data_IF_662371887867
#
_entry.id   IF_662371887867
#
_cell.length_a   1.000
_cell.length_b   1.000
_cell.length_c   1.000
_cell.angle_alpha   90.00
_cell.angle_beta   90.00
_cell.angle_gamma   90.00
#
_symmetry.space_group_name_H-M   'P 1'
#
loop_
_entity.id
_entity.type
_entity.pdbx_description
1 polymer ?
#
# COMPACT_ATOMS: atom_id res chain seq x y z
N UNK A 1 6.35 3.85 22.47
CA UNK A 1 6.23 2.72 22.96
C UNK A 1 7.08 1.34 22.28
N UNK A 2 8.04 1.09 22.45
CA UNK A 2 8.80 -0.33 21.69
C UNK A 2 7.69 -1.00 21.40
N UNK A 3 7.48 -1.86 20.49
CA UNK A 3 6.50 -3.25 20.20
C UNK A 3 7.17 -3.95 21.05
N UNK A 4 6.19 -5.00 21.54
CA UNK A 4 6.14 -6.22 22.25
C UNK A 4 7.60 -6.81 21.26
N UNK A 5 8.63 -7.64 22.26
CA UNK A 5 9.68 -8.00 21.16
C UNK A 5 8.81 -9.66 20.68
N UNK A 6 7.95 -10.23 21.05
CA UNK A 6 7.36 -10.90 21.05
C UNK A 6 6.17 -11.05 19.56
N UNK A 7 5.60 -9.88 19.88
CA UNK A 7 4.62 -9.55 18.89
C UNK A 7 5.30 -9.18 17.27
N UNK A 8 6.65 -8.39 17.89
CA UNK A 8 7.61 -7.95 16.39
C UNK A 8 8.08 -9.39 15.53
N UNK A 9 8.65 -10.67 16.69
CA UNK A 9 8.93 -11.36 16.00
C UNK A 9 7.80 -12.32 15.42
N UNK A 10 6.65 -12.36 15.65
CA UNK A 10 5.83 -12.75 15.42
C UNK A 10 5.06 -12.46 13.87
N UNK A 11 5.69 -10.35 14.00
CA UNK A 11 4.83 -10.16 12.71
C UNK A 11 5.78 -10.53 11.87
N UNK A 12 7.51 -10.28 11.78
CA UNK A 12 8.04 -11.11 10.86
C UNK A 12 8.09 -12.19 10.62
N UNK A 13 7.74 -13.47 11.31
CA UNK A 13 7.51 -14.36 10.98
C UNK A 13 5.99 -14.52 10.06
N UNK A 14 4.94 -14.13 10.47
CA UNK A 14 3.71 -14.05 9.66
C UNK A 14 3.89 -13.19 8.10
N UNK A 15 5.33 -12.22 7.92
CA UNK A 15 5.41 -11.66 6.66
C UNK A 15 6.68 -12.29 6.33
N UNK A 16 7.10 -13.14 6.56
CA UNK A 16 8.08 -14.22 6.43
C UNK A 16 6.93 -15.32 5.08
N UNK A 17 6.14 -15.68 5.82
CA UNK A 17 5.35 -16.70 5.40
C UNK A 17 4.16 -16.09 4.71
N UNK A 18 3.58 -14.88 4.42
CA UNK A 18 2.52 -14.53 3.47
C UNK A 18 3.75 -14.45 1.88
N UNK A 19 4.68 -13.60 2.25
CA UNK A 19 5.80 -13.65 1.32
C UNK A 19 5.87 -15.24 0.43
N UNK A 20 6.38 -15.99 1.61
CA UNK A 20 6.71 -17.20 1.25
C UNK A 20 5.89 -18.15 -0.29
N UNK A 21 4.33 -17.97 0.75
CA UNK A 21 3.43 -18.77 -0.36
C UNK A 21 2.90 -17.77 -1.60
N UNK A 22 2.90 -16.34 -1.09
CA UNK A 22 2.87 -15.79 -2.35
C UNK A 22 4.11 -15.84 -3.58
N UNK A 23 5.27 -16.12 -3.42
CA UNK A 23 6.77 -15.95 -4.45
C UNK A 23 6.41 -17.69 -4.60
N UNK A 24 6.21 -18.14 -4.01
CA UNK A 24 6.31 -19.97 -4.46
C UNK A 24 5.26 -21.08 -4.63
N UNK A 25 3.96 -20.23 -3.91
CA UNK A 25 2.95 -20.62 -4.15
C UNK A 25 1.78 -20.14 -5.26
N UNK A 26 2.04 -19.13 -5.52
CA UNK A 26 0.88 -18.08 -6.19
C UNK A 26 -0.23 -17.86 -5.32
N UNK A 27 -0.18 -18.00 -3.80
CA UNK A 27 -1.08 -17.62 -2.51
C UNK A 27 -1.21 -16.14 -2.93
N UNK A 28 -2.17 -15.30 -2.22
CA UNK A 28 -2.80 -14.02 -2.47
C UNK A 28 -2.61 -12.93 -3.46
N UNK A 29 -3.32 -11.91 -3.75
CA UNK A 29 -3.05 -10.99 -4.99
C UNK A 29 -1.60 -10.36 -4.96
N UNK A 30 -1.36 -9.53 -6.15
CA UNK A 30 -0.13 -9.42 -6.16
C UNK A 30 -0.03 -7.47 -5.16
N UNK A 31 -1.50 -7.11 -5.07
CA UNK A 31 -1.50 -6.06 -3.64
C UNK A 31 -1.03 -5.98 -2.53
N UNK A 32 -1.60 -7.72 -1.96
CA UNK A 32 -1.35 -8.12 -0.92
C UNK A 32 0.23 -8.40 -0.58
N UNK A 33 0.65 -8.85 -1.71
CA UNK A 33 2.33 -9.88 -1.37
C UNK A 33 3.06 -8.16 -1.39
N UNK A 34 2.73 -7.33 -2.49
CA UNK A 34 3.88 -5.65 -2.28
C UNK A 34 3.46 -5.51 -0.73
N UNK A 35 2.03 -5.26 -0.45
CA UNK A 35 1.99 -4.38 1.02
C UNK A 35 2.39 -5.00 2.13
N UNK A 36 2.89 -6.40 2.19
CA UNK A 36 3.66 -6.87 3.07
C UNK A 36 5.24 -6.56 2.90
N UNK A 37 5.45 -6.73 1.86
CA UNK A 37 6.58 -6.29 1.37
C UNK A 37 7.33 -4.81 1.81
N UNK A 38 6.34 -4.11 1.53
CA UNK A 38 6.91 -2.72 1.60
C UNK A 38 6.25 -2.01 2.54
N UNK A 39 6.02 -2.77 3.62
CA UNK A 39 5.25 -2.44 4.71
C UNK A 39 3.95 -1.25 4.80
N UNK A 40 3.34 -1.54 3.82
CA UNK A 40 1.60 -1.06 3.72
C UNK A 40 0.77 -1.95 4.11
N UNK A 41 -0.07 -1.08 5.55
CA UNK A 41 -1.05 -2.02 5.82
C UNK A 41 -2.08 -2.30 4.56
N UNK A 42 -2.58 -3.62 4.57
CA UNK A 42 -3.41 -3.73 3.35
C UNK A 42 -4.50 -3.97 3.96
N UNK A 43 -5.63 -2.47 3.56
CA UNK A 43 -6.62 -1.82 4.08
C UNK A 43 -7.94 -2.38 3.28
N UNK A 44 -7.52 -2.19 2.03
CA UNK A 44 -8.94 -3.75 1.28
C UNK A 44 -9.03 -4.93 1.52
N UNK A 45 -8.41 -5.30 2.23
CA UNK A 45 -8.01 -7.01 2.46
C UNK A 45 -8.47 -6.95 3.81
N UNK A 46 -8.97 -6.37 4.55
CA UNK A 46 -9.97 -6.19 5.78
C UNK A 46 -10.71 -6.97 5.63
N UNK A 47 -11.15 -7.93 6.89
CA UNK A 47 -12.29 -8.41 6.66
C UNK A 47 -13.39 -7.71 7.66
N UNK A 48 -14.86 -7.52 7.99
CA UNK A 48 -15.86 -7.25 8.23
C UNK A 48 -15.86 -7.90 9.68
N UNK A 49 -15.62 -9.12 10.26
CA UNK A 49 -15.80 -9.82 11.36
C UNK A 49 -16.42 -11.05 10.91
N UNK A 50 -17.11 -11.01 9.94
CA UNK A 50 -18.37 -12.18 9.33
C UNK A 50 -17.28 -13.52 8.97
N UNK A 51 -15.72 -13.53 8.58
CA UNK A 51 -14.89 -14.34 8.30
C UNK A 51 -14.07 -14.45 9.11
N UNK A 52 -12.65 -15.51 9.03
CA UNK A 52 -12.15 -15.35 9.70
C UNK A 52 -10.86 -14.16 9.39
N UNK A 53 -10.31 -13.36 10.68
CA UNK A 53 -9.38 -12.63 10.17
C UNK A 53 -8.18 -12.67 9.45
N UNK A 54 -7.87 -11.49 8.61
CA UNK A 54 -6.96 -12.17 7.58
C UNK A 54 -5.85 -11.49 8.44
N UNK A 55 -4.42 -12.28 8.42
CA UNK A 55 -3.27 -12.37 8.83
C UNK A 55 -2.85 -10.59 9.30
N UNK A 56 -3.00 -10.02 8.42
CA UNK A 56 -2.67 -8.73 8.81
C UNK A 56 -3.35 -7.70 10.05
N UNK A 57 -4.77 -8.22 10.17
CA UNK A 57 -5.53 -7.72 10.84
C UNK A 57 -5.02 -7.30 12.73
N UNK A 58 -4.31 -8.17 13.08
CA UNK A 58 -3.60 -8.57 14.46
C UNK A 58 -2.19 -7.72 13.96
N UNK A 59 -1.89 -7.34 12.94
CA UNK A 59 -0.48 -6.67 13.25
C UNK A 59 -0.86 -5.76 12.81
N UNK A 60 -2.10 -4.73 12.67
CA UNK A 60 -2.10 -3.29 11.81
C UNK A 60 -1.03 -2.19 12.64
N UNK A 61 -0.50 -2.05 13.61
CA UNK A 61 0.39 -1.64 14.44
C UNK A 61 1.76 -1.61 14.32
N UNK A 62 2.22 -2.81 13.62
CA UNK A 62 3.40 -2.96 13.50
C UNK A 62 4.02 -2.70 11.62
N UNK A 63 3.01 -2.25 10.97
CA UNK A 63 3.26 -1.67 9.69
C UNK A 63 4.02 -0.44 9.47
N UNK A 64 4.83 -0.04 8.49
CA UNK A 64 5.21 1.53 8.27
C UNK A 64 4.44 1.95 7.84
N UNK A 65 3.89 1.81 6.82
CA UNK A 65 2.19 2.81 6.42
C UNK A 65 1.37 2.06 7.39
N UNK A 66 0.69 2.56 8.34
CA UNK A 66 -0.26 2.24 9.39
C UNK A 66 -2.22 2.52 8.62
N UNK A 67 -3.04 1.73 8.88
CA UNK A 67 -4.21 1.35 8.42
C UNK A 67 -4.49 2.58 8.35
N UNK A 68 -4.40 3.61 9.32
CA UNK A 68 -5.02 4.90 9.66
C UNK A 68 -4.44 6.29 8.42
N UNK A 69 -3.16 6.04 7.80
CA UNK A 69 -2.46 6.80 6.42
C UNK A 69 -2.80 5.98 5.91
N UNK A 70 -2.91 4.85 5.42
CA UNK A 70 -3.92 4.11 4.02
C UNK A 70 -4.94 4.74 3.69
N UNK A 71 -5.94 4.67 4.74
CA UNK A 71 -7.06 5.07 4.84
C UNK A 71 -7.63 6.22 4.37
N UNK A 72 -6.41 6.92 5.24
CA UNK A 72 -6.77 8.29 4.44
C UNK A 72 -6.26 8.81 3.24
N UNK A 73 -5.28 8.17 3.00
CA UNK A 73 -4.39 8.83 1.27
C UNK A 73 -6.09 8.23 0.73
N UNK A 74 -5.96 7.05 0.92
CA UNK A 74 -6.89 6.50 -0.10
C UNK A 74 -8.71 7.10 -0.21
N UNK A 75 -9.08 7.06 0.69
CA UNK A 75 -10.07 7.90 0.91
C UNK A 75 -9.60 9.32 0.48
N UNK A 76 -9.10 9.92 0.49
CA UNK A 76 -9.26 11.30 -0.18
C UNK A 76 -8.81 11.49 -1.77
N UNK A 77 -8.20 10.54 -1.95
CA UNK A 77 -7.86 10.16 -3.65
C UNK A 77 -9.26 9.04 -4.07
N UNK A 78 -10.13 8.93 -3.56
CA UNK A 78 -11.33 8.44 -3.28
C UNK A 78 -12.12 9.35 -3.51
N UNK A 79 -12.56 10.59 -2.92
CA UNK A 79 -13.38 11.73 -2.98
C UNK A 79 -13.00 12.39 -4.10
N UNK A 80 -11.92 12.37 -4.51
CA UNK A 80 -11.17 13.63 -5.58
C UNK A 80 -11.86 12.52 -6.98
N UNK A 81 -11.88 11.50 -6.97
CA UNK A 81 -12.35 10.68 -7.85
C UNK A 81 -13.86 10.54 -8.05
N UNK A 82 -14.35 10.34 -7.18
CA UNK A 82 -15.38 10.97 -7.19
C UNK A 82 -16.30 12.22 -7.86
N UNK A 83 -15.62 13.36 -7.47
CA UNK A 83 -15.41 14.75 -7.58
C UNK A 83 -15.11 14.76 -9.09
N UNK A 84 -14.72 14.10 -9.29
CA UNK A 84 -13.70 14.80 -10.97
C UNK A 84 -12.95 15.36 -10.99
N UNK A 85 -12.14 15.75 -9.89
CA UNK A 85 -10.92 16.34 -9.13
C UNK A 85 -9.79 15.87 -8.92
N UNK A 86 -9.38 14.92 -9.56
CA UNK A 86 -8.00 13.82 -9.39
C UNK A 86 -6.97 14.82 -8.91
N UNK A 87 -6.32 14.74 -8.40
CA UNK A 87 -4.90 15.82 -7.83
C UNK A 87 -3.96 14.89 -8.56
N UNK A 88 -2.60 15.91 -9.20
CA UNK A 88 -1.17 15.59 -9.33
C UNK A 88 -0.72 15.12 -8.29
N UNK A 89 -0.15 13.85 -8.56
CA UNK A 89 1.71 13.50 -7.24
C UNK A 89 2.57 14.54 -6.85
N UNK A 90 2.43 16.07 -7.15
CA UNK A 90 3.05 16.92 -6.29
C UNK A 90 1.65 17.80 -5.24
N UNK A 91 0.41 17.63 -6.05
CA UNK A 91 -0.96 18.41 -5.06
C UNK A 91 -0.97 17.08 -3.64
N UNK A 92 -0.86 15.96 -4.38
CA UNK A 92 -1.32 15.22 -3.21
C UNK A 92 0.03 15.02 -1.82
N UNK A 93 1.45 14.84 -2.82
CA UNK A 93 2.25 15.35 -1.83
C UNK A 93 2.51 16.73 -0.96
N UNK A 94 2.05 17.69 -1.45
CA UNK A 94 1.67 18.88 -0.65
C UNK A 94 0.51 19.06 0.01
N UNK A 95 -0.56 17.92 0.25
CA UNK A 95 -1.18 18.07 0.99
C UNK A 95 -1.12 17.20 2.12
N UNK A 96 -0.47 16.03 1.86
CA UNK A 96 0.27 15.20 3.30
C UNK A 96 1.47 15.37 3.40
N UNK A 97 2.34 16.50 2.83
CA UNK A 97 3.62 17.04 3.53
C UNK A 97 4.03 17.05 4.99
N UNK A 98 2.89 16.84 6.17
CA UNK A 98 3.60 17.32 7.38
C UNK A 98 3.52 15.88 7.71
N UNK A 99 2.75 14.83 7.40
CA UNK A 99 2.58 14.09 8.26
C UNK A 99 3.15 12.30 7.12
N UNK A 100 3.80 12.17 6.03
CA UNK A 100 3.98 11.45 4.92
C UNK A 100 4.88 11.95 4.41
N UNK A 101 6.21 11.31 3.93
CA UNK A 101 7.04 11.22 3.15
C UNK A 101 6.66 11.01 1.59
N UNK A 102 7.21 11.48 0.62
CA UNK A 102 7.39 10.80 -0.46
C UNK A 102 6.90 9.43 -0.72
N UNK A 103 8.04 8.57 -0.42
CA UNK A 103 7.90 7.21 -0.80
C UNK A 103 6.27 6.75 0.26
N UNK A 104 6.33 6.80 1.61
CA UNK A 104 4.95 6.94 2.02
C UNK A 104 3.92 6.52 0.95
N UNK A 105 3.72 8.18 0.10
CA UNK A 105 2.60 8.30 -0.64
C UNK A 105 2.99 7.18 -1.74
N UNK A 106 4.15 7.28 -2.56
CA UNK A 106 4.18 6.39 -3.67
C UNK A 106 4.12 4.78 -3.47
N UNK A 107 3.89 4.14 -1.82
CA UNK A 107 3.84 3.05 -1.44
C UNK A 107 2.04 2.66 -1.52
N UNK A 108 1.95 3.65 -1.11
CA UNK A 108 0.67 3.47 -0.92
C UNK A 108 -0.52 3.59 -2.53
N UNK A 109 0.19 4.93 -3.10
CA UNK A 109 -0.44 4.65 -4.45
C UNK A 109 -0.45 3.50 -5.22
N UNK A 110 0.89 2.67 -5.09
CA UNK A 110 0.84 1.50 -5.73
C UNK A 110 0.23 0.35 -5.66
N UNK A 111 0.29 0.24 -4.31
CA UNK A 111 -0.46 -0.24 -3.35
C UNK A 111 -1.89 -0.34 -3.93
N UNK A 112 -2.68 0.88 -4.06
CA UNK A 112 -4.31 1.12 -4.54
C UNK A 112 -4.31 0.57 -6.26
N UNK A 113 -2.86 0.67 -7.14
CA UNK A 113 -3.22 0.19 -8.20
C UNK A 113 -3.15 -1.20 -8.07
N UNK A 114 -2.14 -1.83 -7.77
CA UNK A 114 -1.83 -3.36 -7.77
C UNK A 114 -3.34 -3.44 -7.22
N UNK A 115 -4.04 -3.27 -6.45
CA UNK A 115 -5.32 -3.84 -6.22
C UNK A 115 -6.41 -3.76 -7.01
N UNK A 116 -6.25 -2.76 -7.91
CA UNK A 116 -6.92 -2.34 -9.21
C UNK A 116 -7.95 -1.05 -9.31
N UNK A 117 -7.45 -0.56 -7.89
CA UNK A 117 -8.45 0.88 -7.41
C UNK A 117 -8.29 1.99 -8.80
N UNK A 118 -9.19 2.49 -8.68
CA UNK A 118 -9.37 3.58 -9.85
C UNK A 118 -9.02 3.21 -11.57
N UNK A 119 -9.60 3.99 -12.06
CA UNK A 119 -9.47 3.56 -13.64
C UNK A 119 -8.18 4.54 -14.31
N UNK A 120 -7.97 4.49 -15.60
CA UNK A 120 -6.53 4.88 -15.98
C UNK A 120 -6.61 6.28 -16.34
N UNK A 121 -7.44 6.57 -16.42
CA UNK A 121 -7.65 8.12 -16.12
C UNK A 121 -7.36 9.00 -15.36
N UNK A 122 -7.89 8.15 -14.07
CA UNK A 122 -7.06 8.71 -12.66
C UNK A 122 -5.97 8.98 -12.75
N UNK A 123 -5.33 7.44 -12.92
CA UNK A 123 -3.56 7.15 -12.59
C UNK A 123 -2.92 8.03 -13.72
N UNK A 124 -3.62 8.26 -15.24
CA UNK A 124 -2.78 9.17 -15.58
C UNK A 124 -3.08 10.90 -15.55
N UNK A 125 -3.57 11.48 -14.71
CA UNK A 125 -3.94 12.82 -13.96
C UNK A 125 -3.04 12.59 -12.75
N UNK A 126 -3.00 11.49 -11.86
CA UNK A 126 -2.19 11.41 -11.05
C UNK A 126 -0.70 11.55 -11.06
N UNK A 127 -0.10 10.95 -11.83
CA UNK A 127 1.21 10.81 -12.63
C UNK A 127 1.52 11.44 -13.96
N UNK A 128 0.74 12.93 -14.15
CA UNK A 128 0.92 13.74 -15.20
C UNK A 128 2.36 13.89 -15.37
N UNK A 129 3.07 14.15 -16.55
CA UNK A 129 4.48 14.33 -16.55
C UNK A 129 5.02 15.92 -16.02
N UNK A 130 5.91 16.03 -15.46
CA UNK A 130 6.45 17.17 -15.21
C UNK A 130 5.86 17.63 -14.08
N UNK A 131 4.88 17.23 -13.50
CA UNK A 131 3.75 17.15 -11.84
C UNK A 131 4.06 16.17 -10.98
N UNK A 132 4.96 15.12 -11.15
CA UNK A 132 5.82 14.32 -10.84
C UNK A 132 6.68 13.62 -10.44
N UNK A 133 7.38 13.42 -9.60
CA UNK A 133 8.85 12.97 -9.08
C UNK A 133 9.05 11.40 -10.36
N UNK A 134 9.86 11.27 -10.45
CA UNK A 134 10.57 10.44 -10.92
C UNK A 134 10.17 8.84 -10.07
N UNK A 135 10.53 8.56 -8.65
CA UNK A 135 9.60 7.59 -7.89
C UNK A 135 8.27 7.60 -7.64
N UNK A 136 7.39 8.34 -8.27
CA UNK A 136 6.17 7.96 -8.68
C UNK A 136 5.86 7.61 -9.91
N UNK A 137 6.54 7.32 -10.79
CA UNK A 137 6.42 6.77 -12.41
C UNK A 137 6.69 5.26 -12.08
N UNK A 138 6.88 4.78 -10.78
CA UNK A 138 6.98 3.20 -10.83
C UNK A 138 5.36 3.08 -10.05
N UNK A 139 4.58 3.58 -9.72
CA UNK A 139 3.30 3.20 -9.09
C UNK A 139 2.51 2.24 -10.38
N UNK A 140 2.68 2.79 -11.33
CA UNK A 140 1.55 2.23 -12.56
C UNK A 140 2.31 0.93 -13.62
N UNK A 141 3.67 0.37 -12.40
CA UNK A 141 4.48 -0.63 -13.31
C UNK A 141 3.80 -1.79 -12.61
N UNK A 142 3.49 -3.42 -13.31
CA UNK A 142 3.75 -4.36 -12.92
C UNK A 142 4.19 -4.30 -12.24
N UNK A 143 3.73 -5.63 -11.39
CA UNK A 143 4.19 -6.19 -9.84
C UNK A 143 5.30 -7.84 -10.58
N UNK A 144 6.24 -7.55 -10.18
CA UNK A 144 6.98 -9.18 -10.23
C UNK A 144 7.52 -9.60 -9.31
N UNK A 145 6.79 -10.45 -8.49
CA UNK A 145 7.02 -11.15 -7.65
C UNK A 145 8.47 -12.14 -7.34
N UNK A 146 8.72 -11.98 -8.58
CA UNK A 146 10.55 -12.60 -8.25
C UNK A 146 11.76 -11.52 -8.09
N UNK A 147 11.06 -10.47 -7.72
CA UNK A 147 12.38 -9.31 -7.65
C UNK A 147 12.12 -8.93 -5.81
N UNK A 148 11.43 -10.07 -5.40
CA UNK A 148 11.31 -9.91 -3.54
C UNK A 148 12.63 -10.50 -3.11
N UNK A 149 13.08 -10.24 -2.32
CA UNK A 149 14.41 -10.81 -1.84
C UNK A 149 14.12 -11.22 -0.70
N UNK A 150 14.41 -12.38 0.01
CA UNK A 150 13.87 -12.50 1.68
C UNK A 150 15.40 -12.12 2.20
N UNK A 151 15.64 -11.26 3.24
CA UNK A 151 16.96 -10.82 4.18
C UNK A 151 16.47 -11.04 5.58
#
# INVERSE_FOLDING_TARGET
>A
MNPDPVMQALFNQQRLQVLHLGIHHNEFSDAYIYAWDEGVYPFFQDTDGSVTPMPHEIFGAHFLRTKEQVDRVTKLLDDRWIAKNVPTFDELENEFSNELDRMDLVKICRYSFLYGGFDDDFWNTLLTPMQCPSEAISINREFDRKKIYFE
#
